data_IF_115758681272
#
_entry.id   IF_115758681272
#
_cell.length_a   1.000
_cell.length_b   1.000
_cell.length_c   1.000
_cell.angle_alpha   90.00
_cell.angle_beta   90.00
_cell.angle_gamma   90.00
#
_symmetry.space_group_name_H-M   'P 1'
#
loop_
_entity.id
_entity.type
_entity.pdbx_description
1 polymer ?
#
# COMPACT_ATOMS: atom_id res chain seq x y z
N UNK A 1 24.72 -57.56 -28.12
CA UNK A 1 25.07 -58.23 -27.13
C UNK A 1 25.81 -57.75 -26.69
N UNK A 2 25.75 -56.54 -25.98
CA UNK A 2 26.96 -56.29 -24.61
C UNK A 2 26.01 -54.78 -23.93
N UNK A 3 25.10 -55.11 -23.61
CA UNK A 3 24.35 -53.94 -22.28
C UNK A 3 25.25 -53.35 -21.44
N UNK A 4 25.40 -52.10 -21.31
CA UNK A 4 25.90 -51.29 -20.33
C UNK A 4 24.59 -50.48 -19.73
N UNK A 5 23.81 -50.70 -19.21
CA UNK A 5 22.91 -50.36 -17.89
C UNK A 5 24.21 -49.01 -17.19
N UNK A 6 23.14 -48.10 -17.08
CA UNK A 6 23.58 -46.77 -16.58
C UNK A 6 22.63 -46.37 -15.62
N UNK A 7 22.58 -47.23 -14.78
CA UNK A 7 21.23 -46.97 -13.02
C UNK A 7 21.98 -45.18 -12.92
N UNK A 8 21.05 -44.56 -12.35
CA UNK A 8 21.51 -43.71 -11.37
C UNK A 8 21.76 -42.26 -11.03
N UNK A 9 20.85 -41.36 -12.12
CA UNK A 9 21.50 -39.86 -11.83
C UNK A 9 20.07 -39.18 -12.35
N UNK A 10 18.53 -39.98 -11.58
CA UNK A 10 17.41 -38.94 -11.88
C UNK A 10 16.69 -39.30 -10.31
N UNK A 11 17.30 -38.99 -9.30
CA UNK A 11 16.79 -39.07 -8.09
C UNK A 11 16.91 -37.65 -7.20
N UNK A 12 17.93 -37.24 -6.99
CA UNK A 12 18.88 -36.31 -6.52
C UNK A 12 18.87 -34.88 -6.54
N UNK A 13 18.00 -34.21 -7.50
CA UNK A 13 17.92 -33.10 -7.56
C UNK A 13 16.29 -32.72 -7.02
N UNK A 14 15.48 -33.48 -6.86
CA UNK A 14 14.04 -33.17 -6.07
C UNK A 14 13.91 -33.16 -4.60
N UNK A 15 14.98 -33.01 -4.24
CA UNK A 15 15.11 -32.68 -2.93
C UNK A 15 15.75 -31.54 -2.59
N UNK A 16 16.83 -30.81 -2.75
CA UNK A 16 17.19 -29.92 -3.01
C UNK A 16 16.73 -28.57 -3.03
N UNK A 17 15.35 -28.79 -3.97
CA UNK A 17 14.61 -27.05 -4.22
C UNK A 17 13.44 -26.18 -2.94
N UNK A 18 13.61 -27.44 -2.27
CA UNK A 18 12.56 -27.34 -1.27
C UNK A 18 13.26 -26.61 0.42
N UNK A 19 14.08 -26.87 0.43
CA UNK A 19 14.71 -26.37 1.94
C UNK A 19 15.57 -24.92 1.88
N UNK A 20 15.92 -24.63 0.84
CA UNK A 20 16.49 -22.75 0.83
C UNK A 20 15.54 -21.90 0.53
N UNK A 21 14.12 -21.84 0.45
CA UNK A 21 12.70 -20.80 0.57
C UNK A 21 12.39 -20.24 1.64
N UNK A 22 12.86 -21.37 3.53
CA UNK A 22 12.51 -20.76 4.40
C UNK A 22 13.49 -20.24 5.07
N UNK A 23 14.19 -18.98 4.63
CA UNK A 23 15.07 -18.53 5.56
C UNK A 23 15.25 -16.30 5.04
N UNK A 24 14.08 -16.80 4.46
CA UNK A 24 13.90 -15.00 4.22
C UNK A 24 13.05 -14.36 4.95
N UNK A 25 11.90 -15.09 5.57
CA UNK A 25 11.01 -14.55 6.18
C UNK A 25 10.75 -15.30 7.63
N UNK A 26 11.97 -15.40 8.68
CA UNK A 26 12.10 -15.44 10.11
C UNK A 26 12.69 -14.54 10.70
N UNK A 27 11.64 -13.35 10.86
CA UNK A 27 12.19 -12.28 11.22
C UNK A 27 10.83 -11.47 12.10
N UNK A 28 9.47 -12.14 12.51
CA UNK A 28 8.16 -12.13 13.17
C UNK A 28 8.87 -11.56 14.80
N UNK A 29 9.47 -10.56 15.18
CA UNK A 29 9.20 -9.89 16.48
C UNK A 29 8.22 -9.84 16.30
N UNK A 30 6.91 -10.70 17.10
CA UNK A 30 6.22 -10.65 17.76
C UNK A 30 5.00 -9.35 17.60
N UNK A 31 4.75 -9.07 16.51
CA UNK A 31 3.91 -7.75 16.51
C UNK A 31 2.53 -8.93 17.25
N UNK A 32 2.18 -8.46 18.49
CA UNK A 32 0.69 -8.63 18.94
C UNK A 32 -0.28 -8.01 18.38
N UNK A 33 -0.55 -9.10 17.58
CA UNK A 33 -1.76 -8.64 16.88
C UNK A 33 -2.77 -8.72 18.35
N UNK A 34 -3.30 -6.92 18.48
CA UNK A 34 -4.38 -6.64 19.33
C UNK A 34 -5.09 -6.69 18.37
N UNK A 35 -6.01 -8.30 18.12
CA UNK A 35 -7.35 -8.05 17.63
C UNK A 35 -8.27 -7.72 18.32
N UNK A 36 -9.38 -6.77 17.10
CA UNK A 36 -10.82 -6.00 17.46
C UNK A 36 -10.01 -4.86 18.34
N UNK A 37 -10.14 -4.06 18.49
CA UNK A 37 -9.94 -2.76 19.20
C UNK A 37 -11.07 -2.18 18.52
N UNK A 38 -11.99 -1.48 19.23
CA UNK A 38 -13.09 -0.65 18.92
C UNK A 38 -12.57 -0.12 17.46
N UNK A 39 -13.57 -0.34 15.96
CA UNK A 39 -13.64 0.48 14.72
C UNK A 39 -13.45 2.17 14.95
N UNK A 40 -14.17 2.39 16.03
CA UNK A 40 -14.53 4.15 15.88
C UNK A 40 -13.53 4.55 16.64
N UNK A 41 -12.59 4.09 17.95
CA UNK A 41 -11.64 4.40 18.00
C UNK A 41 -10.90 4.23 17.07
N UNK A 42 -10.17 3.88 16.70
CA UNK A 42 -9.15 3.51 15.82
C UNK A 42 -9.22 4.37 14.46
N UNK A 43 -10.63 4.57 13.81
CA UNK A 43 -10.68 5.44 12.94
C UNK A 43 -10.63 7.10 13.42
N UNK A 44 -11.09 7.06 14.74
CA UNK A 44 -10.90 8.62 15.38
C UNK A 44 -9.16 8.56 15.22
N UNK A 45 -8.53 7.65 15.40
CA UNK A 45 -6.68 7.66 15.58
C UNK A 45 -6.14 7.81 14.50
N UNK A 46 -6.87 7.62 13.34
CA UNK A 46 -6.57 7.67 12.33
C UNK A 46 -6.49 8.73 11.90
N UNK A 47 -7.50 9.75 12.11
CA UNK A 47 -7.79 10.98 11.80
C UNK A 47 -6.97 11.79 12.64
N UNK A 48 -6.75 11.42 13.87
CA UNK A 48 -6.08 12.47 14.96
C UNK A 48 -4.47 12.06 14.42
N UNK A 49 -3.98 10.99 14.18
CA UNK A 49 -2.14 10.77 13.74
C UNK A 49 -2.57 10.94 12.21
N UNK A 50 -2.64 10.86 11.44
CA UNK A 50 -2.52 10.74 9.29
C UNK A 50 -3.13 11.63 8.72
N UNK A 51 -4.43 12.22 9.47
CA UNK A 51 -4.99 13.36 9.05
C UNK A 51 -6.43 13.04 7.99
N UNK A 52 -6.14 11.76 7.99
CA UNK A 52 -7.66 10.67 7.17
C UNK A 52 -8.86 10.57 7.91
N UNK A 53 -10.03 10.51 7.38
CA UNK A 53 -11.14 10.02 7.77
C UNK A 53 -11.83 9.38 6.83
N UNK A 54 -12.45 7.81 7.14
CA UNK A 54 -13.40 7.14 6.53
C UNK A 54 -14.52 7.20 6.81
N UNK A 55 -15.38 8.12 5.22
CA UNK A 55 -16.68 8.24 5.42
C UNK A 55 -17.24 6.83 5.53
N UNK A 56 -18.52 6.96 6.04
CA UNK A 56 -19.65 6.18 6.18
C UNK A 56 -19.57 4.92 4.90
N UNK A 57 -19.96 5.29 3.40
CA UNK A 57 -19.49 4.17 2.05
C UNK A 57 -18.22 3.38 2.70
N UNK A 58 -17.30 3.92 2.56
CA UNK A 58 -16.25 2.86 3.11
C UNK A 58 -16.16 2.01 4.44
N UNK A 59 -16.59 2.81 5.31
CA UNK A 59 -16.55 2.73 7.05
C UNK A 59 -17.25 1.23 6.98
N UNK A 60 -18.35 1.30 6.42
CA UNK A 60 -20.02 0.33 6.79
C UNK A 60 -19.07 -1.20 5.84
N UNK A 61 -18.35 -1.27 5.19
CA UNK A 61 -17.82 -2.00 4.27
C UNK A 61 -16.74 -2.65 4.80
N UNK A 62 -15.81 -2.18 6.07
CA UNK A 62 -14.83 -2.65 6.63
C UNK A 62 -15.07 -3.87 7.40
N UNK A 63 -14.52 -5.06 7.04
CA UNK A 63 -14.65 -6.13 7.88
C UNK A 63 -13.58 -6.38 8.98
N UNK A 64 -12.84 -6.16 8.38
CA UNK A 64 -11.40 -6.16 9.45
C UNK A 64 -10.45 -5.03 9.93
N UNK A 65 -9.31 -4.99 10.42
CA UNK A 65 -9.21 -3.47 10.60
C UNK A 65 -7.79 -4.69 11.70
N UNK A 66 -5.97 -3.76 11.06
CA UNK A 66 -4.95 -4.07 12.00
C UNK A 66 -4.64 -3.04 11.69
N UNK A 67 -3.89 -2.87 12.90
CA UNK A 67 -3.20 -1.56 13.72
C UNK A 67 -1.82 -1.85 14.26
N UNK A 68 -1.04 -1.38 13.47
CA UNK A 68 0.67 -1.73 14.10
C UNK A 68 1.16 -0.23 14.15
N UNK A 69 1.63 0.03 16.02
CA UNK A 69 2.35 1.08 16.28
C UNK A 69 3.34 0.69 16.52
N UNK A 70 4.48 1.19 16.44
CA UNK A 70 6.14 1.31 16.40
C UNK A 70 6.45 2.58 16.35
N UNK A 71 7.51 3.15 17.05
CA UNK A 71 8.14 3.82 17.77
C UNK A 71 7.84 5.30 16.97
N UNK A 72 8.41 5.06 16.04
CA UNK A 72 8.48 6.02 15.02
C UNK A 72 6.86 6.07 13.61
N UNK A 73 6.35 4.86 13.44
CA UNK A 73 5.17 5.01 12.56
C UNK A 73 4.12 3.97 13.33
N UNK A 74 2.73 4.99 12.64
CA UNK A 74 1.87 4.02 13.07
C UNK A 74 1.15 3.57 11.98
N UNK A 75 0.78 2.72 11.73
CA UNK A 75 -0.30 1.79 10.47
C UNK A 75 -1.28 0.98 10.87
N UNK A 76 -2.64 1.34 9.79
CA UNK A 76 -3.40 1.12 10.15
C UNK A 76 -3.70 0.35 8.51
N UNK A 77 -4.53 -0.47 8.91
CA UNK A 77 -4.60 -1.63 7.68
C UNK A 77 -6.40 -2.05 7.82
N UNK A 78 -7.17 -1.23 6.97
CA UNK A 78 -8.43 -1.85 6.58
C UNK A 78 -9.07 -2.77 5.50
N UNK A 79 -9.55 -3.90 5.78
CA UNK A 79 -10.05 -4.53 4.85
C UNK A 79 -11.50 -3.89 4.79
N UNK A 80 -11.67 -3.68 3.12
CA UNK A 80 -12.96 -3.79 3.06
C UNK A 80 -13.43 -4.46 1.55
N UNK A 81 -14.83 -4.49 1.55
CA UNK A 81 -15.52 -5.37 0.83
C UNK A 81 -16.48 -4.40 -0.43
N UNK A 82 -15.85 -3.79 -1.45
CA UNK A 82 -16.39 -3.25 -2.28
C UNK A 82 -16.90 -3.67 -3.19
N UNK A 83 -18.29 -2.88 -3.95
CA UNK A 83 -19.03 -3.53 -4.82
C UNK A 83 -18.59 -2.92 -6.40
N UNK A 84 -18.01 -3.58 -6.92
CA UNK A 84 -17.76 -3.06 -8.20
C UNK A 84 -19.14 -3.99 -9.35
N UNK A 85 -19.19 -3.39 -10.63
CA UNK A 85 -20.16 -3.82 -11.39
C UNK A 85 -19.65 -5.35 -11.97
N UNK A 86 -18.73 -5.95 -11.91
CA UNK A 86 -18.21 -7.69 -12.12
C UNK A 86 -18.26 -8.23 -10.76
N UNK A 87 -18.52 -7.68 -9.64
CA UNK A 87 -18.45 -8.23 -8.21
C UNK A 87 -18.06 -7.53 -7.47
N UNK A 88 -17.88 -8.64 -5.99
CA UNK A 88 -17.49 -8.30 -5.17
C UNK A 88 -16.06 -7.85 -5.20
N UNK A 89 -15.31 -6.68 -4.29
CA UNK A 89 -13.73 -6.41 -4.67
C UNK A 89 -13.16 -6.40 -3.11
N UNK A 90 -12.77 -7.51 -3.08
CA UNK A 90 -11.88 -7.52 -1.29
C UNK A 90 -10.83 -6.43 -1.35
N UNK A 91 -10.44 -5.90 -0.72
CA UNK A 91 -9.27 -4.85 -0.89
C UNK A 91 -8.81 -4.68 0.58
N UNK A 92 -7.41 -4.14 0.69
CA UNK A 92 -7.00 -3.44 1.92
C UNK A 92 -6.69 -1.80 1.73
N UNK A 93 -7.33 -1.35 2.29
CA UNK A 93 -6.85 0.03 2.38
C UNK A 93 -5.43 0.24 3.49
N UNK A 94 -4.26 0.58 3.29
CA UNK A 94 -3.13 1.10 4.30
C UNK A 94 -2.68 2.03 4.40
N UNK A 95 -3.07 2.94 6.05
CA UNK A 95 -2.42 4.09 5.62
C UNK A 95 -0.88 3.96 7.11
N UNK A 96 0.15 4.84 6.69
CA UNK A 96 0.99 5.28 7.38
C UNK A 96 1.32 6.52 7.71
N UNK A 97 1.50 6.44 9.04
CA UNK A 97 1.75 7.82 9.85
C UNK A 97 2.82 8.39 10.48
N UNK A 98 3.34 9.00 10.20
CA UNK A 98 4.74 9.29 10.73
C UNK A 98 4.77 10.28 11.96
N UNK A 99 5.19 9.70 13.47
CA UNK A 99 4.50 10.59 14.18
C UNK A 99 6.18 11.08 14.54
N UNK A 100 5.51 12.78 13.99
CA UNK A 100 6.46 13.78 14.30
C UNK A 100 7.07 13.82 16.05
N UNK A 101 8.36 13.59 16.13
CA UNK A 101 9.34 13.91 17.10
C UNK A 101 9.72 14.88 17.08
N UNK A 102 9.60 16.42 18.00
CA UNK A 102 10.14 17.59 18.08
C UNK A 102 11.67 17.02 18.07
N UNK A 103 11.99 17.19 17.09
CA UNK A 103 13.69 17.05 17.51
C UNK A 103 14.76 15.79 16.37
N UNK A 104 13.55 15.40 15.14
CA UNK A 104 14.78 14.65 14.47
C UNK A 104 15.41 15.61 13.19
N UNK A 105 16.86 15.31 13.08
CA UNK A 105 17.76 16.45 12.63
C UNK A 105 17.11 17.06 11.62
N UNK A 106 17.34 17.99 11.28
CA UNK A 106 16.78 18.58 10.19
C UNK A 106 17.83 17.83 9.25
N UNK A 107 16.95 17.42 7.92
CA UNK A 107 17.86 16.93 6.72
C UNK A 107 19.11 18.03 6.57
N UNK A 108 20.27 17.72 6.59
CA UNK A 108 21.15 18.43 5.93
C UNK A 108 21.14 18.94 4.47
N UNK A 109 20.31 20.20 4.23
CA UNK A 109 20.44 20.39 2.84
C UNK A 109 21.31 20.07 2.26
N UNK A 110 22.82 20.58 2.14
CA UNK A 110 24.20 19.93 1.80
C UNK A 110 24.25 18.55 1.58
N UNK A 111 23.55 17.37 1.87
CA UNK A 111 23.66 16.38 1.23
C UNK A 111 22.40 15.47 0.72
N UNK A 112 21.54 16.60 0.06
CA UNK A 112 20.26 15.77 -0.55
C UNK A 112 20.66 14.76 -1.59
N UNK A 113 21.13 13.54 -1.53
CA UNK A 113 21.29 12.79 -2.69
C UNK A 113 20.17 12.92 -3.78
N UNK A 114 20.26 13.19 -5.02
CA UNK A 114 19.28 13.20 -5.80
C UNK A 114 18.18 11.48 -6.11
N UNK A 115 17.13 11.88 -6.46
CA UNK A 115 16.35 10.23 -6.93
C UNK A 115 17.44 9.97 -8.31
N UNK A 116 18.35 10.71 -9.25
CA UNK A 116 19.23 10.53 -9.61
C UNK A 116 20.30 9.75 -9.29
N UNK A 117 20.86 10.60 -8.68
CA UNK A 117 21.82 9.48 -7.20
C UNK A 117 21.92 8.29 -7.21
N UNK A 118 20.35 8.48 -5.96
CA UNK A 118 20.13 7.43 -5.85
C UNK A 118 19.45 6.00 -6.69
N UNK A 119 18.87 6.43 -8.13
CA UNK A 119 19.14 5.58 -9.01
C UNK A 119 20.38 4.98 -9.67
N UNK A 120 21.38 6.22 -9.75
CA UNK A 120 22.97 5.65 -10.56
C UNK A 120 23.38 4.51 -9.61
N UNK A 121 23.60 4.48 -7.96
CA UNK A 121 24.08 4.34 -6.97
C UNK A 121 23.33 2.83 -6.95
N UNK A 122 21.98 2.74 -7.25
CA UNK A 122 21.68 0.82 -7.17
C UNK A 122 21.59 0.68 -8.57
N UNK A 123 22.31 1.32 -9.90
CA UNK A 123 22.59 0.81 -11.08
C UNK A 123 24.19 0.10 -11.00
N UNK A 124 24.80 0.57 -10.18
CA UNK A 124 26.22 0.61 -9.87
C UNK A 124 26.64 -1.37 -9.47
N UNK A 125 25.68 -1.97 -9.09
CA UNK A 125 26.22 -3.41 -8.76
C UNK A 125 24.86 -4.24 -8.04
N UNK A 126 23.62 -3.80 -8.70
CA UNK A 126 22.56 -4.83 -7.81
C UNK A 126 21.93 -5.14 -9.05
N UNK A 127 20.75 -5.80 -8.64
CA UNK A 127 19.42 -6.53 -9.48
C UNK A 127 18.56 -5.15 -9.04
N UNK A 128 18.13 -4.61 -11.08
CA UNK A 128 17.29 -3.48 -10.66
C UNK A 128 15.73 -3.87 -11.01
N UNK A 129 14.64 -3.14 -10.27
CA UNK A 129 13.45 -3.39 -11.43
C UNK A 129 12.98 -1.53 -11.33
N UNK A 130 12.93 -1.84 -12.52
CA UNK A 130 11.93 -0.03 -13.03
C UNK A 130 10.25 -0.47 -13.00
N UNK A 131 9.15 -0.05 -11.99
CA UNK A 131 8.28 0.48 -11.93
C UNK A 131 7.72 0.86 -13.15
N UNK A 132 6.85 0.56 -13.94
CA UNK A 132 6.20 1.30 -15.32
C UNK A 132 4.76 1.69 -14.46
N UNK A 133 4.54 3.06 -13.88
CA UNK A 133 3.44 3.24 -13.07
C UNK A 133 2.23 4.33 -13.57
N UNK A 134 1.19 4.64 -14.27
CA UNK A 134 0.24 5.09 -14.34
C UNK A 134 -0.66 5.39 -13.42
N UNK A 135 0.25 7.31 -14.13
CA UNK A 135 -0.49 8.31 -12.80
C UNK A 135 -1.41 9.24 -13.59
N UNK A 136 -2.00 9.77 -12.80
CA UNK A 136 -2.89 11.07 -13.22
C UNK A 136 -3.54 11.78 -11.85
N UNK A 137 -4.19 13.38 -12.32
CA UNK A 137 -4.70 13.46 -11.13
C UNK A 137 -5.95 13.05 -10.65
N UNK A 138 -6.00 13.40 -8.91
CA UNK A 138 -7.28 12.25 -8.40
C UNK A 138 -7.87 13.39 -8.04
N UNK A 139 -9.05 13.65 -7.93
CA UNK A 139 -9.92 14.67 -6.97
C UNK A 139 -11.31 13.40 -5.75
N UNK A 140 -10.40 13.56 -4.86
CA UNK A 140 -11.05 13.40 -3.58
C UNK A 140 -12.15 13.84 -3.23
N UNK A 141 -12.88 13.42 -2.31
CA UNK A 141 -14.30 14.93 -1.50
C UNK A 141 -13.45 15.58 -0.82
N UNK A 142 -13.18 17.02 -1.09
CA UNK A 142 -12.26 18.19 -0.95
C UNK A 142 -11.08 18.57 -1.17
N UNK A 143 -10.33 16.92 -1.53
CA UNK A 143 -8.96 17.52 -2.11
C UNK A 143 -8.18 17.16 -3.22
N UNK A 144 -7.11 17.78 -3.42
CA UNK A 144 -6.94 17.15 -5.14
C UNK A 144 -5.27 16.42 -4.56
N UNK A 145 -4.82 15.62 -5.52
CA UNK A 145 -3.49 14.84 -5.43
C UNK A 145 -3.34 13.71 -6.68
N UNK A 146 -2.04 12.92 -6.17
CA UNK A 146 -2.31 11.76 -7.56
C UNK A 146 -2.35 10.51 -7.28
N UNK A 147 -3.38 9.95 -8.09
CA UNK A 147 -3.32 8.20 -8.14
C UNK A 147 -2.27 7.85 -8.71
N UNK A 148 -1.61 6.61 -8.71
CA UNK A 148 -1.08 5.88 -9.08
C UNK A 148 -1.64 4.22 -8.85
N UNK A 149 -1.62 3.43 -10.63
CA UNK A 149 -1.76 2.71 -10.21
C UNK A 149 -0.52 0.94 -10.92
N UNK A 150 -0.89 0.25 -10.46
CA UNK A 150 0.37 -0.64 -10.88
C UNK A 150 -0.08 -2.23 -10.38
N UNK A 151 0.14 -2.65 -11.63
CA UNK A 151 -0.17 -4.44 -11.74
C UNK A 151 0.86 -5.16 -12.13
N UNK A 152 2.09 -4.70 -12.22
CA UNK A 152 3.11 -5.15 -12.48
C UNK A 152 4.71 -4.15 -12.05
N UNK A 153 5.65 -5.06 -11.96
CA UNK A 153 7.33 -4.69 -12.38
C UNK A 153 7.80 -4.81 -12.93
N UNK A 154 8.94 -3.92 -13.65
CA UNK A 154 9.66 -4.57 -14.87
C UNK A 154 10.66 -4.61 -14.62
N UNK A 155 11.65 -5.93 -14.38
CA UNK A 155 12.98 -5.26 -14.05
C UNK A 155 14.24 -6.83 -14.48
N UNK A 156 15.27 -6.39 -14.55
CA UNK A 156 16.47 -7.56 -15.02
C UNK A 156 15.82 -8.20 -16.31
N UNK A 157 14.99 -7.28 -17.06
CA UNK A 157 14.38 -7.89 -18.52
C UNK A 157 13.16 -8.46 -18.43
N UNK A 158 12.54 -8.85 -17.25
CA UNK A 158 11.14 -9.54 -16.78
C UNK A 158 10.14 -8.87 -16.45
N UNK A 159 9.41 -8.99 -16.69
CA UNK A 159 7.87 -8.61 -16.36
C UNK A 159 7.09 -9.27 -15.14
N UNK A 160 7.60 -8.89 -14.30
CA UNK A 160 6.90 -9.97 -12.58
C UNK A 160 5.51 -9.18 -12.44
N UNK A 161 4.79 -10.16 -12.01
CA UNK A 161 2.71 -9.73 -11.83
C UNK A 161 2.80 -9.12 -10.33
N UNK A 162 2.46 -7.78 -10.34
CA UNK A 162 2.04 -7.56 -8.78
C UNK A 162 1.15 -7.62 -8.89
N UNK A 163 0.64 -7.77 -7.24
CA UNK A 163 -0.75 -7.37 -6.65
C UNK A 163 -1.30 -6.18 -7.36
N UNK A 164 -2.85 -5.97 -7.99
CA UNK A 164 -3.23 -4.70 -8.31
C UNK A 164 -3.46 -3.71 -7.06
N UNK A 165 -2.45 -2.61 -7.28
CA UNK A 165 -2.65 -1.71 -6.22
C UNK A 165 -2.57 0.00 -6.69
N UNK A 166 -3.06 1.16 -5.92
CA UNK A 166 -2.96 2.08 -6.10
C UNK A 166 -2.83 2.73 -5.16
N UNK A 167 -1.66 3.98 -5.65
CA UNK A 167 -1.10 4.61 -4.49
C UNK A 167 -1.72 6.16 -4.55
N UNK A 168 -2.01 6.55 -3.17
CA UNK A 168 -2.77 7.73 -3.46
C UNK A 168 -2.58 8.93 -2.40
N UNK A 169 -1.82 10.05 -3.42
CA UNK A 169 -1.34 11.02 -3.05
C UNK A 169 -1.67 12.39 -2.67
N UNK A 170 -2.13 12.95 -1.33
CA UNK A 170 -3.11 14.47 -1.27
C UNK A 170 -1.81 15.26 -2.13
N UNK A 171 -2.06 16.74 -2.70
CA UNK A 171 -0.90 17.88 -2.85
C UNK A 171 -0.80 18.54 -2.05
N UNK A 172 -1.05 17.95 -0.03
CA UNK A 172 -0.97 18.49 0.93
C UNK A 172 0.09 18.07 1.56
N UNK A 173 1.26 18.79 1.38
CA UNK A 173 2.78 18.74 1.39
C UNK A 173 2.90 17.89 2.97
N UNK A 174 2.35 17.81 3.92
CA UNK A 174 2.11 16.88 5.55
C UNK A 174 1.75 15.93 5.41
N UNK A 175 0.82 15.10 4.52
CA UNK A 175 -0.01 14.03 4.38
C UNK A 175 1.01 12.89 3.84
N UNK A 176 1.03 11.65 4.49
CA UNK A 176 1.75 10.57 3.79
C UNK A 176 0.86 9.75 2.87
N UNK A 177 0.79 9.49 2.05
CA UNK A 177 0.58 8.49 0.47
C UNK A 177 -0.54 7.63 1.39
N UNK A 178 -1.36 7.02 0.80
CA UNK A 178 -2.33 5.76 1.61
C UNK A 178 -2.57 5.04 0.09
N UNK A 179 -2.60 3.33 0.26
CA UNK A 179 -2.88 2.22 -0.23
C UNK A 179 -3.48 1.79 -0.73
N UNK A 180 -4.39 1.42 -1.90
CA UNK A 180 -5.49 0.42 -1.74
C UNK A 180 -4.86 -0.72 -2.36
N UNK A 181 -5.30 -2.11 -1.95
CA UNK A 181 -4.21 -3.00 -2.60
C UNK A 181 -5.36 -4.69 -2.68
N UNK A 182 -5.45 -5.05 -3.88
CA UNK A 182 -6.60 -6.20 -4.22
C UNK A 182 -5.63 -7.28 -3.39
N UNK A 183 -6.73 -8.20 -2.35
CA UNK A 183 -6.61 -9.05 -1.94
C UNK A 183 -6.74 -10.30 -2.42
N UNK A 184 -7.45 -10.49 -3.36
CA UNK A 184 -7.73 -11.62 -4.22
C UNK A 184 -8.15 -11.50 -5.04
N UNK A 185 -7.28 -11.96 -6.56
CA UNK A 185 -7.74 -11.93 -7.77
C UNK A 185 -6.65 -10.25 -8.75
N UNK A 186 -6.91 -10.36 -9.77
CA UNK A 186 -6.97 -9.23 -10.51
C UNK A 186 -8.09 -8.60 -10.65
N UNK A 187 -7.86 -6.84 -11.13
CA UNK A 187 -8.70 -6.48 -11.77
C UNK A 187 -8.92 -6.46 -13.21
N UNK A 188 -10.05 -6.89 -13.69
CA UNK A 188 -10.17 -6.26 -15.20
C UNK A 188 -10.11 -5.20 -15.57
N UNK A 189 -9.53 -4.96 -17.14
CA UNK A 189 -8.81 -4.06 -17.91
C UNK A 189 -9.75 -2.68 -17.51
N UNK A 190 -11.29 -2.81 -17.40
CA UNK A 190 -11.65 -1.43 -17.31
C UNK A 190 -12.11 -1.08 -15.48
N UNK A 191 -12.09 -2.21 -15.07
CA UNK A 191 -12.43 -2.16 -13.35
C UNK A 191 -11.68 -1.18 -12.44
N UNK A 192 -10.28 -1.41 -12.69
CA UNK A 192 -9.09 -0.38 -12.38
C UNK A 192 -9.32 1.22 -12.49
N UNK A 193 -10.87 2.17 -13.47
CA UNK A 193 -10.54 3.58 -13.71
C UNK A 193 -11.96 3.56 -12.84
N UNK A 194 -12.40 2.28 -12.01
CA UNK A 194 -13.79 2.63 -11.16
C UNK A 194 -13.20 2.77 -9.81
N UNK A 195 -12.41 2.06 -9.61
CA UNK A 195 -11.14 2.23 -8.17
C UNK A 195 -11.07 3.19 -7.15
N UNK A 196 -10.78 4.56 -8.40
CA UNK A 196 -10.75 5.89 -7.51
C UNK A 196 -12.28 6.42 -7.11
N UNK A 197 -13.15 5.98 -7.83
CA UNK A 197 -14.64 7.12 -7.84
C UNK A 197 -15.18 5.81 -5.79
N UNK A 198 -14.41 4.31 -6.26
CA UNK A 198 -14.87 3.73 -4.97
C UNK A 198 -14.13 4.75 -3.67
N UNK A 199 -12.95 4.55 -3.99
CA UNK A 199 -12.06 5.25 -2.81
C UNK A 199 -12.62 6.52 -2.44
N UNK A 200 -13.84 7.85 -2.97
CA UNK A 200 -13.97 8.91 -2.59
C UNK A 200 -14.57 8.91 -1.32
N UNK A 201 -15.07 7.97 -0.97
CA UNK A 201 -14.85 7.80 1.27
C UNK A 201 -13.88 8.30 1.84
N UNK A 202 -12.72 8.14 1.33
CA UNK A 202 -11.46 8.69 1.96
C UNK A 202 -11.06 10.36 2.03
N UNK A 203 -11.36 11.10 3.23
CA UNK A 203 -11.33 12.27 2.99
C UNK A 203 -9.95 12.93 4.28
N UNK A 204 -9.92 14.25 3.76
CA UNK A 204 -8.77 14.47 5.12
C UNK A 204 -9.36 15.78 6.02
N UNK A 205 -8.87 15.64 7.19
CA UNK A 205 -8.99 16.43 8.12
C UNK A 205 -8.77 17.79 8.03
N UNK A 206 -10.10 18.83 8.54
CA UNK A 206 -10.00 20.38 7.57
C UNK A 206 -11.03 20.27 6.73
N UNK A 207 -11.40 19.66 6.16
CA UNK A 207 -12.32 20.15 4.79
C UNK A 207 -14.01 19.55 5.07
N UNK A 208 -14.08 19.52 6.96
CA UNK A 208 -15.56 19.53 7.22
C UNK A 208 -16.31 21.02 7.71
N UNK A 209 -15.03 21.67 7.65
CA UNK A 209 -15.60 22.72 9.00
C UNK A 209 -16.07 23.83 7.56
N UNK A 210 -15.83 23.79 6.23
CA UNK A 210 -16.19 25.00 5.41
C UNK A 210 -17.86 24.25 4.72
N UNK A 211 -18.94 23.13 5.23
CA UNK A 211 -20.09 23.36 4.95
C UNK A 211 -20.87 23.95 6.14
N UNK A 212 -20.39 23.32 7.41
CA UNK A 212 -21.57 23.63 8.72
C UNK A 212 -21.54 25.58 8.88
N UNK A 213 -20.77 26.27 8.19
CA UNK A 213 -20.85 27.52 8.41
C UNK A 213 -21.40 27.98 7.55
N UNK A 214 -21.97 27.56 6.63
CA UNK A 214 -23.03 28.44 5.27
C UNK A 214 -24.28 28.18 5.77
N UNK A 215 -24.54 27.28 6.38
CA UNK A 215 -26.31 27.03 6.85
C UNK A 215 -26.86 27.74 7.70
N UNK A 216 -26.02 28.51 8.99
CA UNK A 216 -26.44 29.56 9.57
C UNK A 216 -26.19 30.50 9.73
N UNK A 217 -26.78 30.75 8.33
CA UNK A 217 -26.88 32.42 7.96
C UNK A 217 -28.08 32.87 7.47
N UNK A 218 -29.17 32.07 7.76
CA UNK A 218 -30.80 32.74 7.48
C UNK A 218 -31.45 33.31 8.86
#
# INVERSE_FOLDING_TARGET
MSDLKKDGFMRCILLAGILLFSLIFGGNAGAKDRGSGDLVGNVSLLADQCGYVINKPILNKISRLALKINDRITSFDFYVLLRSVNGPIDGKLSFGCVTARSGAPKPDLAKRQTSADEIAQADSGGRYTRGIIWQRKYEGDGWTGTIEYVNSVFGDQERLNAPDYFLICPDRGRLACFSFEIQNGKLENQESDRIPELLRGVTIVGHFNAFKNSSNKQ
#
